data_IF_683077712732
#
_entry.id   IF_683077712732
#
_cell.length_a   1.000
_cell.length_b   1.000
_cell.length_c   1.000
_cell.angle_alpha   90.00
_cell.angle_beta   90.00
_cell.angle_gamma   90.00
#
_symmetry.space_group_name_H-M   'P 1'
#
loop_
_entity.id
_entity.type
_entity.pdbx_description
1 polymer ?
#
# COMPACT_ATOMS: atom_id res chain seq x y z
N UNK A 1 -30.21 5.34 45.09
CA UNK A 1 -30.40 6.28 44.17
C UNK A 1 -29.85 7.04 43.55
N UNK A 2 -29.05 8.27 43.81
CA UNK A 2 -28.01 8.90 43.24
C UNK A 2 -26.78 7.95 42.55
N UNK A 3 -26.69 6.89 43.53
CA UNK A 3 -25.41 6.23 42.98
C UNK A 3 -25.46 5.28 41.99
N UNK A 4 -26.66 5.09 41.51
CA UNK A 4 -27.09 3.80 40.61
C UNK A 4 -27.33 4.30 39.37
N UNK A 5 -27.77 5.77 39.67
CA UNK A 5 -27.64 6.55 38.31
C UNK A 5 -26.67 7.06 37.84
N UNK A 6 -25.46 7.34 38.74
CA UNK A 6 -24.26 7.92 38.06
C UNK A 6 -23.27 6.36 37.44
N UNK A 7 -23.69 5.45 37.88
CA UNK A 7 -22.77 4.04 37.84
C UNK A 7 -23.56 3.30 36.46
N UNK A 8 -25.20 4.00 36.59
CA UNK A 8 -25.60 3.56 34.97
C UNK A 8 -25.33 4.47 33.70
N UNK A 9 -24.62 5.57 34.03
CA UNK A 9 -24.27 6.50 33.24
C UNK A 9 -23.27 6.19 32.68
N UNK A 10 -22.07 6.07 33.97
CA UNK A 10 -20.61 5.39 33.51
C UNK A 10 -20.47 4.43 32.92
N UNK A 11 -21.66 3.20 32.79
CA UNK A 11 -21.88 2.05 32.00
C UNK A 11 -22.09 2.40 30.36
N UNK A 12 -22.81 3.04 30.65
CA UNK A 12 -23.79 3.77 29.24
C UNK A 12 -22.85 4.61 28.04
N UNK A 13 -21.70 5.14 28.98
CA UNK A 13 -20.80 6.38 28.18
C UNK A 13 -19.13 5.08 27.93
N UNK A 14 -18.86 3.99 28.91
CA UNK A 14 -18.19 2.98 28.21
C UNK A 14 -18.85 2.30 27.14
N UNK A 15 -20.02 1.84 27.23
CA UNK A 15 -20.76 1.37 26.17
C UNK A 15 -20.32 1.67 24.70
N UNK A 16 -20.62 3.34 25.06
CA UNK A 16 -20.40 3.77 23.38
C UNK A 16 -18.80 4.56 23.38
N UNK A 17 -17.73 4.02 23.57
CA UNK A 17 -16.17 3.78 23.79
C UNK A 17 -16.46 2.65 22.94
N UNK A 18 -16.56 1.32 23.14
CA UNK A 18 -16.18 0.12 22.68
C UNK A 18 -16.81 0.51 21.07
N UNK A 19 -17.67 1.10 20.81
CA UNK A 19 -18.16 0.99 19.14
C UNK A 19 -17.03 1.77 18.15
N UNK A 20 -16.43 2.73 18.83
CA UNK A 20 -15.57 3.37 18.08
C UNK A 20 -13.99 3.06 17.36
N UNK A 21 -13.78 1.66 17.65
CA UNK A 21 -12.51 0.86 17.45
C UNK A 21 -12.55 -0.08 15.82
N UNK A 22 -13.63 0.33 15.56
CA UNK A 22 -13.38 -0.07 14.16
C UNK A 22 -12.84 0.93 13.18
N UNK A 23 -13.41 1.77 13.38
CA UNK A 23 -12.94 3.64 11.99
C UNK A 23 -11.65 3.95 13.04
N UNK A 24 -11.39 4.00 13.77
CA UNK A 24 -10.02 4.51 14.33
C UNK A 24 -8.59 4.31 13.01
N UNK A 25 -8.19 2.89 13.24
CA UNK A 25 -8.09 2.45 12.30
C UNK A 25 -7.73 2.46 10.75
N UNK A 26 -8.35 3.51 10.56
CA UNK A 26 -8.68 3.53 8.77
C UNK A 26 -7.96 4.76 8.24
N UNK A 27 -7.50 6.05 9.59
CA UNK A 27 -6.93 7.52 9.44
C UNK A 27 -5.17 6.99 9.78
N UNK A 28 -4.50 7.46 9.36
CA UNK A 28 -2.94 7.17 9.68
C UNK A 28 -2.60 8.77 9.59
N UNK A 29 -2.03 9.57 10.71
CA UNK A 29 -1.50 10.76 10.40
C UNK A 29 -0.16 10.93 9.40
N UNK A 30 0.06 11.81 8.83
CA UNK A 30 0.83 11.76 7.52
C UNK A 30 1.07 13.21 6.84
N UNK A 31 2.47 13.52 5.90
CA UNK A 31 2.26 14.66 5.28
C UNK A 31 1.74 14.07 3.58
N UNK A 32 0.64 15.36 3.10
CA UNK A 32 0.19 14.82 1.93
C UNK A 32 1.43 15.91 0.96
N UNK A 33 1.78 15.77 -0.26
CA UNK A 33 2.63 16.53 -0.76
C UNK A 33 1.81 16.99 -2.43
N UNK A 34 1.43 18.25 -2.32
CA UNK A 34 0.78 18.34 -3.52
C UNK A 34 1.18 19.13 -4.09
N UNK A 35 2.72 19.63 -4.14
CA UNK A 35 3.49 19.85 -5.09
C UNK A 35 4.93 19.83 -4.55
N UNK A 36 6.20 19.93 -5.22
CA UNK A 36 7.64 20.05 -5.03
C UNK A 36 7.97 20.93 -3.97
N UNK A 37 7.02 22.06 -3.89
CA UNK A 37 7.70 22.58 -2.37
C UNK A 37 6.03 22.95 -1.22
N UNK A 38 4.82 22.36 -1.44
CA UNK A 38 4.02 22.13 -0.80
C UNK A 38 3.13 20.87 -0.30
N UNK A 39 3.23 21.33 1.08
CA UNK A 39 2.75 20.21 1.82
C UNK A 39 1.83 20.34 2.89
N UNK A 40 0.74 19.70 3.06
CA UNK A 40 -0.59 19.44 4.17
C UNK A 40 -0.29 18.46 5.55
N UNK A 41 -0.24 18.95 6.35
CA UNK A 41 -0.48 17.69 7.57
C UNK A 41 -1.32 17.11 7.70
N UNK A 42 -1.97 15.84 7.57
CA UNK A 42 -3.56 15.52 7.61
C UNK A 42 -3.26 13.86 8.17
N UNK A 43 -4.55 13.67 8.54
CA UNK A 43 -5.10 12.09 8.81
C UNK A 43 -5.29 11.45 7.29
N UNK A 44 -4.50 10.79 7.06
CA UNK A 44 -4.94 10.41 5.25
C UNK A 44 -5.53 8.93 5.81
N UNK A 45 -7.03 8.58 4.73
CA UNK A 45 -7.83 7.31 4.59
C UNK A 45 -6.68 6.13 4.22
N UNK A 46 -6.43 5.07 4.68
CA UNK A 46 -5.67 4.32 4.35
C UNK A 46 -6.72 2.53 4.36
N UNK A 47 -7.36 2.52 3.65
CA UNK A 47 -8.31 1.24 4.10
C UNK A 47 -8.02 0.09 2.87
N UNK A 48 -7.27 -0.92 3.45
CA UNK A 48 -6.51 -2.06 2.80
C UNK A 48 -7.46 -2.97 2.38
N UNK A 49 -9.02 -2.80 2.89
CA UNK A 49 -9.87 -3.30 2.23
C UNK A 49 -10.29 -3.00 1.04
N UNK A 50 -10.33 -2.06 0.51
CA UNK A 50 -10.55 -1.25 -0.59
C UNK A 50 -9.94 -0.48 -0.89
N UNK A 51 -8.75 -1.23 -1.29
CA UNK A 51 -7.45 -0.56 -1.74
C UNK A 51 -7.60 0.86 -2.98
N UNK A 52 -8.45 0.14 -3.77
CA UNK A 52 -9.11 1.26 -4.89
C UNK A 52 -9.30 2.66 -4.24
N UNK A 53 -9.50 2.77 -3.20
CA UNK A 53 -9.91 4.00 -2.27
C UNK A 53 -8.55 5.37 -2.12
N UNK A 54 -7.73 4.70 -1.65
CA UNK A 54 -6.27 5.25 -2.02
C UNK A 54 -5.47 5.01 -2.83
N UNK A 55 -5.56 4.09 -4.18
CA UNK A 55 -5.02 3.92 -5.35
C UNK A 55 -5.70 4.92 -6.56
N UNK A 56 -7.10 5.50 -6.44
CA UNK A 56 -7.32 6.09 -7.18
C UNK A 56 -7.37 7.26 -6.60
N UNK A 57 -7.98 7.83 -5.29
CA UNK A 57 -7.87 9.49 -4.87
C UNK A 57 -7.16 9.37 -3.57
N UNK A 58 -7.33 10.36 -2.56
CA UNK A 58 -7.06 9.96 -1.30
C UNK A 58 -8.09 10.94 -0.70
N UNK A 59 -8.63 10.68 0.29
CA UNK A 59 -9.26 11.15 1.23
C UNK A 59 -8.84 11.28 2.78
N UNK A 60 -8.92 12.40 3.54
CA UNK A 60 -7.78 13.34 4.40
C UNK A 60 -8.82 14.18 5.40
N UNK A 61 -8.42 14.02 6.44
CA UNK A 61 -8.92 14.84 7.37
C UNK A 61 -7.60 16.04 8.13
N UNK A 62 -8.26 17.54 7.85
CA UNK A 62 -7.13 18.34 8.95
C UNK A 62 -6.89 17.75 9.99
N UNK A 63 -5.80 18.13 11.41
CA UNK A 63 -5.77 17.95 12.51
C UNK A 63 -6.83 18.01 13.24
N UNK A 64 -8.07 19.26 13.21
CA UNK A 64 -8.78 19.97 13.95
C UNK A 64 -10.02 19.32 13.64
N UNK A 65 -10.22 18.26 12.33
CA UNK A 65 -11.23 17.53 12.35
C UNK A 65 -11.18 16.35 12.29
N UNK A 66 -10.12 15.85 12.39
CA UNK A 66 -9.85 14.19 13.10
C UNK A 66 -9.93 14.56 14.64
N UNK A 67 -9.15 15.58 15.26
CA UNK A 67 -9.58 15.53 16.67
C UNK A 67 -11.31 15.44 17.20
N UNK A 68 -11.89 16.62 16.40
CA UNK A 68 -13.40 16.35 16.55
C UNK A 68 -14.18 14.68 15.91
N UNK A 69 -13.45 14.24 14.89
CA UNK A 69 -13.79 12.67 14.73
C UNK A 69 -14.00 11.51 15.68
N UNK A 70 -12.48 12.11 16.33
CA UNK A 70 -12.17 11.06 17.32
C UNK A 70 -13.50 11.02 18.60
N UNK A 71 -13.87 12.31 19.10
CA UNK A 71 -14.58 12.23 20.22
C UNK A 71 -15.92 11.97 19.78
N UNK A 72 -16.49 12.21 18.75
CA UNK A 72 -17.72 12.59 18.49
C UNK A 72 -17.85 11.25 17.14
N UNK A 73 -17.35 10.61 16.97
CA UNK A 73 -17.42 9.41 15.78
C UNK A 73 -17.95 10.20 14.86
N UNK A 74 -18.47 10.85 14.44
CA UNK A 74 -19.55 11.99 13.32
C UNK A 74 -18.34 13.17 13.19
N UNK A 75 -18.41 13.10 11.45
CA UNK A 75 -17.93 14.25 10.90
C UNK A 75 -19.25 15.28 10.12
N UNK A 76 -19.37 16.40 10.86
CA UNK A 76 -20.50 17.38 10.39
C UNK A 76 -20.24 17.75 8.99
N UNK A 77 -20.95 18.13 7.74
CA UNK A 77 -20.84 19.45 6.79
C UNK A 77 -19.37 18.60 5.53
N UNK A 78 -19.19 19.28 5.21
CA UNK A 78 -17.68 18.56 4.06
C UNK A 78 -16.41 18.89 4.49
N UNK A 79 -16.26 17.89 5.93
CA UNK A 79 -14.82 18.21 6.67
C UNK A 79 -13.96 17.41 6.22
N UNK A 80 -14.15 16.35 5.08
CA UNK A 80 -13.49 15.11 4.52
C UNK A 80 -13.09 15.95 3.49
N UNK A 81 -11.85 15.29 2.98
CA UNK A 81 -11.00 16.17 1.97
C UNK A 81 -10.68 15.14 1.16
N UNK A 82 -11.27 15.55 -0.26
CA UNK A 82 -10.60 14.56 -1.07
C UNK A 82 -9.81 14.81 -2.16
N UNK A 83 -8.40 14.57 -2.86
CA UNK A 83 -7.76 15.14 -3.71
C UNK A 83 -7.87 13.88 -4.76
N UNK A 84 -7.80 14.29 -5.92
CA UNK A 84 -7.69 13.30 -7.39
C UNK A 84 -6.07 13.35 -7.71
N UNK A 85 -5.63 11.93 -8.05
CA UNK A 85 -4.41 12.08 -8.55
C UNK A 85 -3.63 13.12 -9.59
N UNK A 86 -4.59 13.76 -9.70
CA UNK A 86 -3.54 15.32 -10.49
C UNK A 86 -3.10 16.35 -9.43
N UNK A 87 -3.88 15.98 -7.83
CA UNK A 87 -3.60 17.17 -7.36
C UNK A 87 -2.96 16.99 -6.22
N UNK A 88 -1.87 15.94 -6.12
CA UNK A 88 -0.88 15.88 -5.12
C UNK A 88 0.18 14.63 -6.33
N UNK A 89 1.19 14.68 -5.43
CA UNK A 89 2.51 14.11 -5.74
C UNK A 89 2.59 12.65 -4.70
N UNK A 90 2.03 12.48 -3.84
CA UNK A 90 2.27 11.35 -2.84
C UNK A 90 1.90 11.85 -1.46
N UNK A 91 2.61 11.06 -0.42
CA UNK A 91 2.06 11.19 0.82
C UNK A 91 3.33 10.43 1.51
N UNK A 92 3.88 11.19 2.42
CA UNK A 92 4.59 10.01 3.84
C UNK A 92 3.27 9.98 5.26
N UNK A 93 3.61 8.49 5.52
CA UNK A 93 2.79 8.31 6.73
C UNK A 93 3.78 8.99 7.99
N UNK A 94 3.34 9.20 8.96
CA UNK A 94 4.27 9.39 10.39
C UNK A 94 5.18 7.52 10.62
N UNK A 95 4.50 6.39 10.18
CA UNK A 95 5.07 5.18 10.03
C UNK A 95 6.23 4.65 9.53
N UNK A 96 6.55 5.99 8.37
CA UNK A 96 7.42 5.54 7.36
C UNK A 96 7.21 5.59 6.36
N UNK A 97 6.08 4.16 6.06
CA UNK A 97 5.30 4.27 4.59
C UNK A 97 5.66 5.84 3.94
N UNK A 98 5.98 5.24 2.62
CA UNK A 98 5.60 6.30 1.53
C UNK A 98 4.61 5.96 0.40
N UNK A 99 3.70 6.69 -0.14
CA UNK A 99 2.68 6.88 -1.01
C UNK A 99 3.09 7.88 -2.25
N UNK A 100 3.29 7.43 -3.48
CA UNK A 100 3.18 7.69 -5.13
C UNK A 100 2.85 7.69 -5.66
N UNK A 101 2.42 9.42 -6.42
CA UNK A 101 1.84 9.16 -8.12
C UNK A 101 2.29 9.04 -8.79
N UNK A 102 2.13 7.90 -9.56
CA UNK A 102 2.66 7.20 -10.77
C UNK A 102 2.00 6.97 -11.92
N UNK A 103 2.77 7.16 -13.25
CA UNK A 103 2.13 6.98 -14.45
C UNK A 103 2.72 5.49 -14.38
N UNK A 104 2.38 4.35 -14.56
CA UNK A 104 2.32 2.77 -14.61
C UNK A 104 1.87 2.58 -16.09
N UNK A 105 3.36 1.78 -16.88
CA UNK A 105 2.26 1.01 -17.86
C UNK A 105 1.96 -0.53 -17.61
N UNK A 106 0.71 -1.06 -17.94
CA UNK A 106 0.12 -2.33 -17.54
C UNK A 106 0.15 -3.23 -18.94
N UNK A 107 1.93 -4.07 -18.68
CA UNK A 107 2.25 -4.87 -19.65
C UNK A 107 1.23 -6.72 -19.36
N UNK A 108 0.35 -6.43 -18.70
CA UNK A 108 -0.41 -7.73 -19.22
C UNK A 108 -1.67 -7.48 -20.22
N UNK A 109 -2.17 -6.32 -20.42
CA UNK A 109 -3.28 -6.62 -21.57
C UNK A 109 -2.72 -6.26 -22.93
N UNK A 110 -2.65 -7.26 -23.68
CA UNK A 110 -2.23 -6.80 -25.36
C UNK A 110 -3.45 -6.29 -26.07
N UNK A 111 -2.56 -5.00 -26.06
CA UNK A 111 -3.78 -3.62 -27.23
C UNK A 111 -2.28 -2.39 -27.84
N UNK A 112 -2.62 -2.06 -29.00
CA UNK A 112 -1.78 -1.06 -29.61
C UNK A 112 -2.79 0.02 -28.24
N UNK A 113 -1.41 0.67 -28.06
CA UNK A 113 -1.88 1.99 -27.28
C UNK A 113 -1.98 1.81 -25.91
N UNK A 114 -0.90 0.83 -25.49
CA UNK A 114 -0.49 1.11 -23.84
C UNK A 114 -0.43 2.33 -22.89
N UNK A 115 -1.45 3.36 -23.15
CA UNK A 115 -1.44 4.71 -22.08
C UNK A 115 -0.63 4.63 -20.47
N UNK A 116 -0.40 5.04 -19.87
CA UNK A 116 0.24 4.98 -18.73
C UNK A 116 -0.77 5.49 -17.69
N UNK A 117 -0.99 4.81 -17.06
CA UNK A 117 -2.35 5.21 -16.18
C UNK A 117 -1.93 5.75 -14.70
N UNK A 118 -2.66 7.02 -14.22
CA UNK A 118 -2.17 7.76 -13.17
C UNK A 118 -2.29 6.35 -11.79
N UNK A 119 -1.66 6.46 -10.77
CA UNK A 119 -2.00 5.66 -9.38
C UNK A 119 -1.49 6.02 -8.54
N UNK A 120 -1.89 6.23 -7.16
CA UNK A 120 -1.74 5.76 -5.57
C UNK A 120 -1.09 4.79 -5.50
N UNK A 121 0.25 4.79 -5.47
CA UNK A 121 0.76 3.36 -4.77
C UNK A 121 2.28 3.64 -3.82
N UNK A 122 1.84 2.64 -2.68
CA UNK A 122 3.02 2.57 -1.83
C UNK A 122 4.57 2.30 -2.29
N UNK A 123 5.70 3.18 -2.06
CA UNK A 123 7.14 2.75 -2.28
C UNK A 123 7.83 2.08 -1.73
N UNK A 124 8.27 0.91 -1.68
CA UNK A 124 8.90 -0.24 -1.29
C UNK A 124 10.30 -0.37 -1.52
N UNK A 125 10.68 0.53 -2.28
CA UNK A 125 12.14 0.83 -2.73
C UNK A 125 12.18 1.77 -3.35
N UNK A 126 13.46 2.96 -2.89
CA UNK A 126 14.00 3.90 -3.56
C UNK A 126 15.29 4.08 -4.34
N UNK A 127 15.76 4.17 -5.62
CA UNK A 127 17.22 4.74 -5.84
C UNK A 127 17.35 4.00 -7.53
N UNK A 128 18.35 3.90 -7.80
CA UNK A 128 18.29 3.15 -9.47
C UNK A 128 17.51 2.85 -10.00
N UNK A 129 16.77 1.65 -9.37
CA UNK A 129 15.70 0.98 -9.35
C UNK A 129 14.39 0.94 -7.98
N UNK A 130 13.55 2.07 -8.76
CA UNK A 130 12.34 1.87 -7.68
C UNK A 130 10.91 1.10 -7.51
N UNK A 131 10.67 0.82 -6.88
CA UNK A 131 9.66 -0.40 -6.57
C UNK A 131 8.83 -0.22 -5.71
N UNK A 132 7.17 -0.36 -6.67
CA UNK A 132 6.05 -0.02 -5.91
C UNK A 132 4.89 -1.70 -5.56
N UNK A 133 4.10 -1.39 -4.37
CA UNK A 133 3.00 -2.01 -4.34
C UNK A 133 1.92 -1.74 -5.11
N UNK A 134 1.08 -2.52 -5.74
CA UNK A 134 -0.09 -2.19 -6.56
C UNK A 134 -0.80 -3.19 -5.85
N UNK A 135 -1.99 -3.02 -4.96
CA UNK A 135 -2.96 -3.84 -4.88
C UNK A 135 -4.22 -4.24 -5.11
N UNK A 136 -4.49 -5.20 -5.06
CA UNK A 136 -5.81 -5.99 -5.85
C UNK A 136 -7.21 -5.15 -5.89
N UNK A 137 -8.16 -4.62 -6.67
CA UNK A 137 -9.25 -4.11 -6.12
C UNK A 137 -9.77 -5.10 -5.88
N UNK A 138 -10.79 -4.72 -4.59
CA UNK A 138 -12.15 -5.60 -3.99
C UNK A 138 -13.48 -5.51 -4.59
N UNK A 139 -13.73 -4.82 -5.22
CA UNK A 139 -15.09 -4.59 -6.11
C UNK A 139 -15.03 -4.13 -7.41
N UNK A 140 -16.01 -4.62 -8.30
CA UNK A 140 -16.32 -4.72 -9.59
C UNK A 140 -15.46 -6.10 -10.13
N UNK A 141 -15.10 -5.39 -11.23
CA UNK A 141 -14.34 -6.96 -11.65
C UNK A 141 -13.15 -7.17 -10.74
N UNK A 142 -13.43 -8.36 -10.03
CA UNK A 142 -12.01 -9.02 -9.24
C UNK A 142 -11.92 -10.75 -9.92
N UNK A 143 -10.92 -11.19 -9.45
CA UNK A 143 -10.51 -12.63 -9.62
C UNK A 143 -11.57 -13.50 -9.07
N UNK A 144 -11.72 -14.97 -9.53
CA UNK A 144 -12.20 -15.92 -9.17
C UNK A 144 -12.32 -15.96 -7.21
N UNK A 145 -10.58 -16.40 -7.31
CA UNK A 145 -9.77 -16.09 -6.10
C UNK A 145 -9.99 -15.54 -4.82
N UNK A 146 -10.00 -14.13 -5.62
CA UNK A 146 -10.31 -12.87 -4.74
C UNK A 146 -11.74 -12.63 -4.60
N UNK A 147 -12.84 -13.07 -5.24
CA UNK A 147 -14.31 -13.05 -4.82
C UNK A 147 -14.29 -13.85 -3.68
N UNK A 148 -14.06 -15.36 -3.95
CA UNK A 148 -14.24 -16.34 -2.26
C UNK A 148 -13.60 -15.45 -1.43
N UNK A 149 -12.47 -14.76 -1.28
CA UNK A 149 -12.20 -14.13 0.06
C UNK A 149 -12.89 -12.80 0.15
N UNK A 150 -13.86 -12.11 -0.40
CA UNK A 150 -14.07 -11.02 -0.01
C UNK A 150 -15.62 -11.54 0.12
N UNK A 151 -16.16 -12.78 -0.03
CA UNK A 151 -17.29 -13.21 0.77
C UNK A 151 -17.37 -13.95 2.19
N UNK A 152 -15.86 -14.58 2.10
CA UNK A 152 -15.46 -15.05 3.31
C UNK A 152 -15.20 -13.80 4.10
N UNK A 153 -14.91 -12.91 4.21
CA UNK A 153 -14.51 -11.73 4.80
C UNK A 153 -16.11 -10.81 5.16
N UNK A 154 -17.30 -11.37 4.99
CA UNK A 154 -18.75 -11.23 5.27
C UNK A 154 -18.88 -11.80 6.47
N UNK A 155 -18.41 -12.88 6.32
CA UNK A 155 -18.95 -13.97 7.94
C UNK A 155 -17.61 -14.17 8.61
N UNK A 156 -16.52 -14.20 8.22
CA UNK A 156 -15.33 -14.09 9.22
C UNK A 156 -14.86 -13.01 9.64
N UNK A 157 -15.26 -11.72 9.22
CA UNK A 157 -14.29 -10.76 9.66
C UNK A 157 -13.36 -10.01 8.35
N UNK A 158 -13.50 -8.61 8.36
CA UNK A 158 -12.82 -7.93 7.48
C UNK A 158 -10.95 -8.29 7.58
N UNK A 159 -10.53 -8.80 8.39
CA UNK A 159 -9.21 -8.92 8.90
C UNK A 159 -9.00 -9.62 7.71
N UNK A 160 -9.40 -10.63 7.60
CA UNK A 160 -8.98 -12.21 6.46
C UNK A 160 -8.32 -11.86 5.22
N UNK A 161 -9.60 -11.01 5.10
CA UNK A 161 -9.54 -10.00 3.62
C UNK A 161 -8.34 -8.95 3.37
N UNK A 162 -8.22 -8.30 4.77
CA UNK A 162 -6.88 -7.08 4.45
C UNK A 162 -5.85 -7.96 4.46
N UNK A 163 -5.66 -9.08 4.99
CA UNK A 163 -4.42 -10.08 5.15
C UNK A 163 -4.13 -10.57 4.04
N UNK A 164 -5.12 -11.24 3.13
CA UNK A 164 -5.05 -11.45 1.84
C UNK A 164 -4.43 -10.27 1.17
N UNK A 165 -5.20 -9.10 0.90
CA UNK A 165 -4.76 -8.15 0.22
C UNK A 165 -3.11 -7.66 0.44
N UNK A 166 -2.99 -7.33 1.83
CA UNK A 166 -1.56 -7.34 1.97
C UNK A 166 -0.12 -8.60 1.55
N UNK A 167 -0.86 -9.50 1.37
CA UNK A 167 0.23 -10.84 1.20
C UNK A 167 -0.06 -11.16 -0.46
N UNK A 168 -0.93 -10.12 -1.49
CA UNK A 168 -1.85 -10.68 -2.78
C UNK A 168 -1.70 -9.50 -3.03
N UNK A 169 -0.04 -9.02 -4.26
CA UNK A 169 -0.35 -7.37 -4.55
C UNK A 169 1.09 -7.64 -6.09
N UNK A 170 0.49 -6.69 -6.60
CA UNK A 170 2.07 -6.68 -7.77
C UNK A 170 2.95 -5.62 -7.47
N UNK A 171 4.11 -6.31 -7.94
CA UNK A 171 5.33 -5.02 -7.71
C UNK A 171 5.36 -4.70 -9.00
N UNK A 172 5.47 -2.90 -9.20
CA UNK A 172 5.78 -2.39 -10.29
C UNK A 172 6.90 -1.81 -10.39
N UNK A 173 8.00 -1.56 -11.19
CA UNK A 173 9.36 -1.49 -11.35
C UNK A 173 9.44 -0.37 -12.39
N UNK A 174 10.32 0.32 -11.86
CA UNK A 174 11.19 1.77 -12.35
C UNK A 174 12.87 1.66 -12.31
N UNK A 175 13.17 1.61 -13.29
CA UNK A 175 14.89 1.30 -13.43
C UNK A 175 15.09 2.74 -14.32
N UNK A 176 15.91 3.98 -13.20
CA UNK A 176 15.48 5.19 -13.89
C UNK A 176 16.05 5.78 -15.23
N UNK A 177 16.92 4.63 -15.67
CA UNK A 177 17.80 5.05 -17.10
C UNK A 177 17.39 4.35 -18.18
N UNK A 178 16.43 3.36 -17.76
CA UNK A 178 16.04 2.43 -18.79
C UNK A 178 14.66 2.48 -19.00
N UNK A 179 14.04 2.85 -18.13
CA UNK A 179 12.35 2.98 -17.96
C UNK A 179 11.52 4.67 -17.67
N UNK A 180 10.73 5.34 -18.87
CA UNK A 180 10.26 6.30 -18.56
C UNK A 180 9.19 6.49 -17.83
N UNK A 181 8.60 5.42 -17.03
CA UNK A 181 7.76 4.91 -16.13
C UNK A 181 7.48 3.45 -15.82
N UNK A 182 6.89 3.01 -14.63
CA UNK A 182 6.97 1.65 -13.82
C UNK A 182 6.15 0.80 -14.58
N UNK A 183 6.82 -0.12 -14.93
CA UNK A 183 5.76 -1.77 -15.25
C UNK A 183 5.68 -2.80 -14.14
N UNK A 184 4.69 -3.41 -14.44
CA UNK A 184 4.33 -4.60 -13.79
C UNK A 184 5.42 -5.57 -14.13
N UNK A 185 6.06 -6.27 -12.87
CA UNK A 185 7.25 -6.91 -13.08
C UNK A 185 7.35 -8.04 -13.76
N UNK A 186 5.60 -8.83 -14.12
CA UNK A 186 5.09 -9.85 -14.82
C UNK A 186 5.29 -9.49 -16.44
N UNK A 187 6.10 -8.83 -16.73
CA UNK A 187 6.85 -8.53 -17.96
C UNK A 187 8.35 -8.62 -18.63
N UNK A 188 8.91 -8.41 -17.19
CA UNK A 188 10.70 -8.16 -17.23
C UNK A 188 11.21 -9.51 -16.23
N UNK A 189 11.90 -9.15 -17.08
CA UNK A 189 12.68 -10.73 -16.43
C UNK A 189 13.75 -10.29 -14.77
N UNK A 190 14.11 -11.00 -13.79
CA UNK A 190 14.98 -9.87 -13.03
C UNK A 190 16.26 -9.87 -12.97
N UNK A 191 16.62 -10.04 -13.98
CA UNK A 191 17.78 -10.31 -14.93
C UNK A 191 18.07 -8.53 -15.78
N UNK A 192 16.70 -8.68 -16.65
CA UNK A 192 16.72 -6.96 -17.06
C UNK A 192 17.28 -6.04 -16.01
N UNK A 193 16.47 -6.62 -15.01
CA UNK A 193 16.66 -5.23 -13.55
C UNK A 193 18.11 -5.21 -13.05
N UNK A 194 18.86 -6.16 -13.21
CA UNK A 194 19.83 -6.44 -12.39
C UNK A 194 21.29 -7.06 -13.08
N UNK A 195 20.85 -7.50 -13.89
CA UNK A 195 22.00 -8.05 -14.92
C UNK A 195 22.97 -7.28 -15.05
N UNK A 196 23.07 -5.90 -14.87
CA UNK A 196 24.50 -5.14 -15.26
C UNK A 196 25.33 -4.77 -14.27
N UNK A 197 25.20 -5.61 -13.17
CA UNK A 197 25.70 -5.32 -12.21
C UNK A 197 25.69 -6.81 -11.56
N UNK A 198 27.64 -6.90 -11.67
CA UNK A 198 28.06 -8.37 -11.95
C UNK A 198 28.05 -9.18 -10.36
N UNK A 199 28.29 -8.25 -9.38
CA UNK A 199 28.07 -8.79 -8.10
C UNK A 199 26.56 -9.03 -7.73
N UNK A 200 25.64 -8.27 -7.98
CA UNK A 200 23.88 -8.71 -7.95
C UNK A 200 23.90 -9.75 -8.81
N UNK A 201 24.17 -9.84 -9.74
CA UNK A 201 23.96 -11.45 -10.32
C UNK A 201 24.40 -12.41 -9.75
N UNK A 202 25.86 -12.33 -9.79
CA UNK A 202 26.00 -13.51 -8.66
C UNK A 202 25.46 -14.22 -7.48
N UNK A 203 24.84 -13.15 -7.10
CA UNK A 203 24.24 -13.11 -6.05
C UNK A 203 22.43 -13.83 -6.01
N UNK A 204 22.52 -13.36 -6.90
CA UNK A 204 20.79 -14.04 -7.65
C UNK A 204 21.15 -15.43 -7.78
N UNK A 205 22.21 -15.25 -9.01
CA UNK A 205 22.24 -16.86 -8.99
C UNK A 205 22.73 -18.15 -8.15
N UNK A 206 23.23 -17.39 -7.21
CA UNK A 206 23.53 -18.81 -5.71
C UNK A 206 22.21 -18.47 -5.00
N UNK A 207 21.19 -17.68 -5.41
CA UNK A 207 20.46 -17.52 -4.45
C UNK A 207 20.43 -17.30 -3.23
N UNK A 208 21.12 -15.98 -3.14
CA UNK A 208 21.78 -15.32 -1.58
C UNK A 208 20.59 -14.59 -1.11
N UNK A 209 19.67 -14.07 -2.05
CA UNK A 209 18.41 -13.52 -1.78
C UNK A 209 17.15 -14.32 -1.51
N UNK A 210 17.31 -15.88 -1.68
CA UNK A 210 16.62 -16.50 -0.85
C UNK A 210 15.09 -16.89 -2.49
N UNK A 211 14.81 -16.67 -3.21
CA UNK A 211 14.60 -17.00 -4.45
C UNK A 211 13.82 -18.30 -4.57
N UNK A 212 14.69 -19.10 -4.16
CA UNK A 212 14.88 -20.59 -4.47
C UNK A 212 13.42 -21.20 -3.96
N UNK A 213 12.99 -20.81 -2.82
CA UNK A 213 11.61 -21.24 -1.99
C UNK A 213 10.67 -21.06 -2.33
N UNK A 214 10.81 -19.74 -3.21
CA UNK A 214 9.65 -18.97 -3.50
C UNK A 214 9.08 -19.48 -5.42
N UNK A 215 9.57 -20.38 -5.90
CA UNK A 215 9.03 -21.28 -7.34
C UNK A 215 9.17 -22.95 -7.14
N UNK A 216 9.19 -22.91 -5.66
CA UNK A 216 8.56 -24.68 -5.34
C UNK A 216 7.05 -24.64 -5.45
N UNK A 217 6.47 -23.64 -4.87
CA UNK A 217 4.54 -23.64 -4.51
C UNK A 217 4.12 -23.28 -6.26
N UNK A 218 2.91 -23.98 -6.39
CA UNK A 218 1.82 -23.70 -7.74
C UNK A 218 2.02 -22.08 -7.99
N UNK A 219 2.82 -20.79 -7.36
CA UNK A 219 2.42 -20.03 -7.83
C UNK A 219 3.70 -19.57 -9.04
N UNK A 220 3.03 -20.17 -10.06
CA UNK A 220 3.82 -19.86 -11.14
C UNK A 220 3.65 -18.20 -11.72
N UNK A 221 4.50 -17.20 -11.41
CA UNK A 221 4.94 -16.11 -11.96
C UNK A 221 3.39 -15.29 -12.20
N UNK A 222 2.33 -15.37 -11.22
CA UNK A 222 1.18 -14.33 -11.61
C UNK A 222 1.44 -13.20 -11.34
N UNK A 223 0.47 -12.19 -11.95
CA UNK A 223 1.05 -10.73 -11.38
C UNK A 223 1.19 -10.39 -10.10
N UNK A 224 0.47 -11.43 -9.54
CA UNK A 224 0.38 -11.11 -7.90
C UNK A 224 1.68 -11.74 -7.12
N UNK A 225 2.18 -11.52 -5.71
CA UNK A 225 3.30 -11.94 -5.16
C UNK A 225 3.11 -11.92 -4.03
N UNK A 226 3.44 -12.64 -2.74
CA UNK A 226 3.66 -12.61 -1.68
C UNK A 226 4.34 -11.92 -0.97
N UNK A 227 4.53 -11.89 0.05
CA UNK A 227 5.74 -11.10 1.27
C UNK A 227 6.70 -11.77 1.45
N UNK A 228 6.97 -13.14 1.18
CA UNK A 228 8.07 -13.76 1.08
C UNK A 228 8.85 -13.55 -0.12
N UNK A 229 8.32 -13.26 -1.39
CA UNK A 229 8.84 -12.34 -2.45
C UNK A 229 9.04 -11.53 -2.28
N UNK A 230 8.60 -10.50 -1.81
CA UNK A 230 8.37 -9.14 -1.67
C UNK A 230 10.25 -9.19 -1.05
N UNK A 231 10.46 -9.46 0.46
CA UNK A 231 11.45 -9.97 1.34
C UNK A 231 12.54 -9.65 0.61
N UNK A 232 12.54 -11.09 -0.78
CA UNK A 232 13.48 -11.65 -1.34
C UNK A 232 14.05 -10.50 -2.56
N UNK A 233 12.97 -10.22 -3.14
CA UNK A 233 13.16 -8.93 -3.78
C UNK A 233 13.31 -7.67 -3.23
N UNK A 234 13.56 -7.15 -2.10
CA UNK A 234 13.68 -5.82 -1.72
C UNK A 234 15.23 -6.07 -1.29
N UNK A 235 15.21 -7.36 -0.83
CA UNK A 235 17.15 -7.58 -0.36
C UNK A 235 17.95 -7.82 -1.53
N UNK A 236 17.51 -8.00 -2.73
CA UNK A 236 17.96 -8.15 -4.16
C UNK A 236 17.92 -5.85 -4.65
N UNK A 237 16.92 -5.79 -5.08
CA UNK A 237 17.22 -4.23 -4.69
C UNK A 237 17.50 -3.57 -4.29
N UNK A 238 17.51 -3.51 -3.06
CA UNK A 238 18.35 -2.72 -1.95
C UNK A 238 19.97 -2.90 -2.27
N UNK A 239 20.11 -4.15 -2.50
CA UNK A 239 21.76 -4.23 -2.73
C UNK A 239 22.00 -3.68 -3.86
N UNK A 240 21.04 -3.73 -5.03
CA UNK A 240 21.39 -3.10 -6.06
C UNK A 240 21.32 -1.34 -6.14
N UNK A 241 20.56 -1.20 -5.40
CA UNK A 241 20.43 0.46 -5.08
C UNK A 241 21.88 1.01 -4.04
N UNK A 242 22.83 -0.11 -3.61
CA UNK A 242 23.45 -0.05 -3.04
C UNK A 242 23.11 0.66 -1.56
N UNK A 243 22.03 0.09 -1.01
CA UNK A 243 21.48 0.52 0.29
C UNK A 243 22.04 -1.20 1.01
N UNK A 244 23.01 -0.47 1.70
CA UNK A 244 23.30 -1.79 2.64
C UNK A 244 22.26 -2.16 3.66
N UNK A 245 22.13 -3.06 4.48
CA UNK A 245 21.48 -3.82 5.46
C UNK A 245 21.62 -2.89 6.63
N UNK A 246 22.19 -1.72 6.65
CA UNK A 246 22.46 -1.06 7.69
C UNK A 246 21.58 -0.25 7.83
N UNK A 247 20.51 -0.21 7.34
CA UNK A 247 19.03 0.76 7.99
C UNK A 247 18.07 0.32 8.47
N UNK A 248 18.29 -1.00 8.95
CA UNK A 248 16.98 -1.82 9.63
C UNK A 248 17.40 -1.82 11.63
N UNK A 249 18.18 -1.58 11.84
CA UNK A 249 18.88 -1.37 13.22
C UNK A 249 18.15 0.19 13.40
N UNK A 250 16.95 0.38 14.05
CA UNK A 250 16.29 0.88 14.91
C UNK A 250 17.55 2.11 15.47
N UNK A 251 16.36 3.43 15.14
CA UNK A 251 16.28 4.77 16.11
C UNK A 251 15.00 4.77 16.24
#
# INVERSE_FOLDING_TARGET
MKKDLLRLALLIFAFFMAFSASAQGLYQKGKIQISKKKHIDGYIQIDYRFPQRFQEDITYLEPDSYAKWQETGKLKGKKKIKLGLKDFVGFKLDNGQTFKVIKYVDLTKKGLGMLPKRICVEQIAHGKVDAFKRYSNTTGKISYELADVVMDSKTQGDQMLIDYIQDNFQILVQKQDVHKNPRNLQGASLLTLIGDNERVKTNYDNNHYGFRNQFTERQKFGVIVNKQYETSFLKMINDYNGIGVASLEVE
#
